data_IF_525062047557
#
_entry.id   IF_525062047557
#
_cell.length_a   1.000
_cell.length_b   1.000
_cell.length_c   1.000
_cell.angle_alpha   90.00
_cell.angle_beta   90.00
_cell.angle_gamma   90.00
#
_symmetry.space_group_name_H-M   'P 1'
#
loop_
_entity.id
_entity.type
_entity.pdbx_description
1 polymer ?
#
# COMPACT_ATOMS: atom_id res chain seq x y z
N UNK A 1 4.80 2.56 -31.16
CA UNK A 1 4.27 3.34 -29.84
C UNK A 1 3.01 2.90 -29.56
N UNK A 2 2.41 1.60 -30.15
CA UNK A 2 1.01 1.08 -29.77
C UNK A 2 1.68 -0.28 -28.83
N UNK A 3 2.64 -0.93 -28.70
CA UNK A 3 3.43 -2.27 -28.40
C UNK A 3 3.41 -1.65 -26.95
N UNK A 4 4.53 -1.09 -26.89
CA UNK A 4 4.95 -0.31 -25.65
C UNK A 4 3.64 0.10 -24.82
N UNK A 5 2.35 0.73 -25.00
CA UNK A 5 1.19 1.10 -24.78
C UNK A 5 0.61 -0.17 -24.27
N UNK A 6 0.14 -1.16 -24.69
CA UNK A 6 0.26 -2.10 -24.00
C UNK A 6 0.40 -2.93 -23.34
N UNK A 7 2.22 -2.90 -23.15
CA UNK A 7 2.82 -3.41 -21.94
C UNK A 7 2.50 -2.99 -20.71
N UNK A 8 2.81 -1.40 -20.67
CA UNK A 8 2.08 -0.52 -19.72
C UNK A 8 0.27 -1.13 -19.38
N UNK A 9 -0.25 -1.32 -20.16
CA UNK A 9 -1.52 -1.57 -19.47
C UNK A 9 -1.34 -2.82 -18.68
N UNK A 10 -0.86 -4.08 -19.24
CA UNK A 10 -0.54 -5.38 -18.98
C UNK A 10 -0.06 -5.25 -17.43
N UNK A 11 1.53 -4.20 -17.18
CA UNK A 11 2.17 -4.11 -16.01
C UNK A 11 0.73 -3.67 -15.33
N UNK A 12 0.09 -2.51 -15.01
CA UNK A 12 -1.21 -1.71 -14.35
C UNK A 12 -2.01 -3.21 -14.12
N UNK A 13 -2.48 -4.06 -14.69
CA UNK A 13 -3.19 -4.94 -14.71
C UNK A 13 -3.21 -5.88 -13.30
N UNK A 14 -1.72 -6.53 -13.97
CA UNK A 14 -0.96 -7.45 -13.10
C UNK A 14 -1.07 -6.91 -12.05
N UNK A 15 -0.59 -5.55 -11.58
CA UNK A 15 -0.18 -4.40 -10.32
C UNK A 15 -1.24 -5.00 -9.28
N UNK A 16 -2.88 -4.13 -10.26
CA UNK A 16 -3.88 -4.46 -9.80
C UNK A 16 -4.63 -5.69 -9.10
N UNK A 17 -4.21 -6.91 -9.92
CA UNK A 17 -4.80 -8.02 -9.48
C UNK A 17 -3.96 -8.56 -8.37
N UNK A 18 -2.08 -8.48 -7.84
CA UNK A 18 -1.30 -8.99 -7.40
C UNK A 18 -2.60 -7.68 -6.10
N UNK A 19 -2.30 -6.48 -6.01
CA UNK A 19 -2.62 -5.73 -4.80
C UNK A 19 -3.76 -6.37 -4.28
N UNK A 20 -5.26 -6.45 -5.23
CA UNK A 20 -6.39 -6.83 -4.86
C UNK A 20 -6.09 -8.10 -4.19
N UNK A 21 -5.39 -9.36 -4.09
CA UNK A 21 -5.08 -10.52 -3.81
C UNK A 21 -4.67 -10.35 -2.38
N UNK A 22 -3.65 -9.24 -2.20
CA UNK A 22 -3.28 -9.79 -0.91
C UNK A 22 -2.83 -8.05 -0.46
N UNK A 23 -1.85 -6.92 -0.49
CA UNK A 23 -1.52 -6.27 0.32
C UNK A 23 -3.13 -4.73 0.38
N UNK A 24 -3.57 -5.17 -0.40
CA UNK A 24 -5.18 -4.55 -0.36
C UNK A 24 -5.68 -4.79 0.56
N UNK A 25 -6.48 -5.96 0.78
CA UNK A 25 -7.36 -6.86 1.63
C UNK A 25 -6.57 -6.80 3.19
N UNK A 26 -5.42 -7.14 3.26
CA UNK A 26 -4.41 -7.67 4.13
C UNK A 26 -4.56 -6.51 4.93
N UNK A 27 -4.18 -5.05 4.23
CA UNK A 27 -4.02 -3.45 5.19
C UNK A 27 -4.95 -3.86 6.23
N UNK A 28 -6.55 -4.47 5.99
CA UNK A 28 -7.78 -3.46 6.64
C UNK A 28 -8.04 -4.42 7.46
N UNK A 29 -7.29 -5.51 7.99
CA UNK A 29 -7.57 -6.84 8.97
C UNK A 29 -6.49 -7.04 9.79
N UNK A 30 -5.07 -7.09 8.77
CA UNK A 30 -4.14 -7.27 10.09
C UNK A 30 -4.04 -6.87 11.54
N UNK A 31 -3.83 -5.62 11.13
CA UNK A 31 -4.20 -4.77 12.31
C UNK A 31 -5.31 -5.46 13.67
N UNK A 32 -6.62 -6.19 13.04
CA UNK A 32 -6.74 -6.44 14.33
C UNK A 32 -6.65 -8.21 14.84
N UNK A 33 -5.75 -8.98 13.93
CA UNK A 33 -4.88 -10.13 14.43
C UNK A 33 -3.72 -9.41 15.22
N UNK A 34 -3.41 -8.10 15.19
CA UNK A 34 -2.24 -8.13 15.49
C UNK A 34 -2.17 -7.66 17.09
N UNK A 35 -3.51 -7.51 17.69
CA UNK A 35 -3.62 -6.77 18.51
C UNK A 35 -5.10 -7.16 19.72
N UNK A 36 -4.67 -7.38 21.06
CA UNK A 36 -5.82 -7.86 21.80
C UNK A 36 -7.06 -6.80 21.83
N UNK A 37 -8.52 -7.34 22.37
CA UNK A 37 -9.55 -6.62 22.11
C UNK A 37 -9.67 -5.14 22.70
N UNK A 38 -9.04 -5.30 23.12
CA UNK A 38 -8.96 -3.68 24.44
C UNK A 38 -8.14 -2.62 23.36
N UNK A 39 -7.34 -3.11 22.54
CA UNK A 39 -6.65 -2.06 21.70
C UNK A 39 -7.04 -1.75 20.55
N UNK A 40 -8.34 -2.89 20.10
CA UNK A 40 -8.37 -3.09 18.72
C UNK A 40 -9.34 -2.05 17.86
N UNK A 41 -10.06 -1.23 18.88
CA UNK A 41 -10.78 -0.18 17.80
C UNK A 41 -10.15 0.79 17.94
N UNK A 42 -9.28 1.30 18.78
CA UNK A 42 -7.50 2.48 18.58
C UNK A 42 -6.90 2.14 17.87
N UNK A 43 -6.44 0.77 17.42
CA UNK A 43 -5.84 0.48 16.09
C UNK A 43 -6.42 0.74 14.84
N UNK A 44 -7.51 0.62 14.54
CA UNK A 44 -7.98 0.41 13.30
C UNK A 44 -8.58 2.10 13.11
N UNK A 45 -8.81 2.81 14.16
CA UNK A 45 -8.69 4.35 13.89
C UNK A 45 -7.25 4.90 13.34
N UNK A 46 -6.35 4.49 13.94
CA UNK A 46 -5.30 5.13 14.00
C UNK A 46 -4.92 4.60 12.36
N UNK A 47 -4.75 3.30 12.13
CA UNK A 47 -4.32 2.93 10.96
C UNK A 47 -5.27 3.84 9.78
N UNK A 48 -6.85 3.92 10.00
CA UNK A 48 -7.51 4.51 8.91
C UNK A 48 -7.03 6.39 8.88
N UNK A 49 -6.29 6.90 9.57
CA UNK A 49 -6.18 8.28 9.99
C UNK A 49 -4.56 8.27 9.31
N UNK A 50 -3.87 7.52 9.43
CA UNK A 50 -2.65 7.34 8.68
C UNK A 50 -2.65 6.94 7.21
N UNK A 51 -3.69 5.75 6.67
CA UNK A 51 -3.79 5.56 5.50
C UNK A 51 -4.26 6.74 4.67
N UNK A 52 -5.54 7.87 5.19
CA UNK A 52 -6.17 8.99 4.82
C UNK A 52 -5.24 10.17 4.56
N UNK A 53 -4.49 10.14 5.50
CA UNK A 53 -3.49 11.15 5.78
C UNK A 53 -2.51 10.78 4.62
N UNK A 54 -2.10 9.66 4.42
CA UNK A 54 -0.85 9.60 3.04
C UNK A 54 -2.00 9.05 1.67
N UNK A 55 -3.00 8.99 1.99
CA UNK A 55 -3.55 9.18 0.74
C UNK A 55 -3.96 11.08 0.32
N UNK A 56 -3.86 11.79 1.04
CA UNK A 56 -4.48 12.92 1.14
C UNK A 56 -2.95 13.98 0.54
N UNK A 57 -1.63 13.35 1.11
CA UNK A 57 -0.69 14.03 1.15
C UNK A 57 0.30 13.65 -0.29
N UNK A 58 0.05 12.46 -0.45
CA UNK A 58 0.22 12.31 -1.82
C UNK A 58 -0.44 13.13 -3.03
N UNK A 59 -1.84 12.93 -2.79
CA UNK A 59 -2.43 13.59 -3.90
C UNK A 59 -2.32 15.32 -4.24
N UNK A 60 -1.60 15.95 -3.20
CA UNK A 60 -1.33 17.19 -2.95
C UNK A 60 0.71 17.62 -3.45
N UNK A 61 1.22 16.34 -3.45
CA UNK A 61 2.59 16.46 -3.99
C UNK A 61 2.29 15.94 -5.27
N UNK A 62 1.55 15.18 -5.68
CA UNK A 62 1.20 14.59 -7.08
C UNK A 62 1.31 15.34 -8.40
N UNK A 63 0.42 16.59 -7.80
CA UNK A 63 0.28 17.50 -8.93
C UNK A 63 1.45 18.61 -9.33
N UNK A 64 2.03 18.98 -8.09
CA UNK A 64 3.29 19.71 -8.79
C UNK A 64 4.25 18.70 -8.68
N UNK A 65 4.60 17.82 -8.63
CA UNK A 65 5.62 16.64 -9.00
C UNK A 65 5.10 16.47 -10.41
N UNK A 66 4.58 16.24 -11.06
CA UNK A 66 3.80 16.11 -12.26
C UNK A 66 4.07 17.12 -13.26
N UNK A 67 4.08 18.35 -12.66
CA UNK A 67 4.37 19.57 -13.80
C UNK A 67 5.97 19.48 -13.78
N UNK A 68 6.46 18.87 -12.60
CA UNK A 68 8.15 18.87 -12.54
C UNK A 68 8.83 18.17 -13.56
N UNK A 69 8.50 16.79 -13.48
CA UNK A 69 9.39 15.47 -14.19
C UNK A 69 8.36 14.39 -14.91
N UNK A 70 7.16 15.21 -15.21
CA UNK A 70 6.05 14.44 -16.36
C UNK A 70 6.02 13.39 -16.00
N UNK A 71 4.37 13.02 -16.29
CA UNK A 71 3.30 12.11 -15.41
C UNK A 71 3.89 10.61 -15.15
N UNK A 72 4.66 10.52 -16.09
CA UNK A 72 5.22 8.73 -15.81
C UNK A 72 6.02 8.41 -15.23
N UNK A 73 7.64 9.52 -14.67
CA UNK A 73 7.94 9.39 -13.84
C UNK A 73 7.98 9.99 -12.36
N UNK A 74 6.55 10.71 -12.60
CA UNK A 74 6.39 11.53 -10.73
C UNK A 74 5.58 10.17 -10.68
N UNK A 75 4.50 9.17 -11.66
CA UNK A 75 4.38 8.19 -10.96
C UNK A 75 5.29 6.76 -10.77
N UNK A 76 5.68 6.91 -11.59
CA UNK A 76 7.01 5.78 -10.74
C UNK A 76 7.44 5.88 -9.67
N UNK A 77 8.04 7.39 -9.30
CA UNK A 77 8.99 7.45 -8.28
C UNK A 77 7.82 7.59 -6.87
N UNK A 78 6.77 8.44 -6.95
CA UNK A 78 5.91 8.01 -5.96
C UNK A 78 5.56 6.86 -5.41
N UNK A 79 5.16 5.61 -6.16
CA UNK A 79 4.87 4.46 -6.25
C UNK A 79 5.56 3.15 -6.20
N UNK A 80 6.55 3.32 -6.96
CA UNK A 80 6.97 2.09 -6.82
C UNK A 80 8.40 2.41 -5.55
N UNK A 81 9.06 3.36 -5.05
CA UNK A 81 9.85 3.10 -3.68
C UNK A 81 8.99 3.04 -2.27
N UNK A 82 7.82 3.53 -2.31
CA UNK A 82 6.89 3.10 -1.31
C UNK A 82 6.21 1.54 -1.44
N UNK A 83 6.22 0.97 -2.41
CA UNK A 83 5.93 -0.27 -2.50
C UNK A 83 7.04 -1.23 -2.20
N UNK A 84 8.05 -1.15 -2.69
CA UNK A 84 9.15 -1.83 -2.19
C UNK A 84 10.09 -2.10 -1.26
N UNK A 85 9.60 -0.26 -0.21
CA UNK A 85 9.57 -0.07 1.21
C UNK A 85 8.77 -1.63 2.01
N UNK A 86 7.62 -1.20 1.62
CA UNK A 86 6.28 -1.56 2.16
C UNK A 86 6.81 -3.30 2.38
N UNK A 87 6.91 -3.74 1.13
CA UNK A 87 6.97 -5.05 0.84
C UNK A 87 8.70 -5.63 2.04
N UNK A 88 9.33 -5.06 1.93
CA UNK A 88 10.64 -4.87 2.60
C UNK A 88 10.29 -4.84 4.53
N UNK A 89 9.34 -3.49 4.39
CA UNK A 89 9.18 -3.81 6.20
C UNK A 89 8.03 -5.46 6.59
N UNK A 90 7.59 -5.42 5.51
CA UNK A 90 6.11 -6.57 5.58
C UNK A 90 7.35 -8.13 5.87
N UNK A 91 8.16 -8.45 5.21
CA UNK A 91 9.25 -9.21 4.81
C UNK A 91 9.85 -9.49 6.33
N UNK A 92 10.21 -8.46 7.01
CA UNK A 92 11.06 -8.58 8.46
C UNK A 92 10.35 -8.07 9.63
N UNK A 93 9.39 -7.33 9.71
CA UNK A 93 8.84 -7.13 11.13
C UNK A 93 7.33 -7.34 11.07
N UNK A 94 6.93 -8.24 9.98
CA UNK A 94 5.21 -8.64 9.89
C UNK A 94 5.24 -9.87 10.09
N UNK A 95 4.90 -10.48 11.17
CA UNK A 95 4.86 -12.03 11.91
C UNK A 95 3.58 -12.53 11.09
N UNK A 96 3.72 -14.42 10.73
CA UNK A 96 2.39 -14.54 10.10
C UNK A 96 1.31 -15.02 11.32
N UNK A 97 0.58 -14.22 10.48
CA UNK A 97 -0.79 -14.13 12.10
C UNK A 97 -1.50 -15.36 11.77
N UNK A 98 -1.38 -16.26 10.66
CA UNK A 98 -2.52 -16.93 10.63
C UNK A 98 -2.76 -18.11 11.35
N UNK A 99 -3.39 -18.71 11.94
CA UNK A 99 -3.96 -19.36 12.91
C UNK A 99 -3.60 -19.29 14.35
N UNK A 100 -2.94 -17.74 14.80
CA UNK A 100 -2.30 -17.53 15.81
C UNK A 100 -3.77 -16.96 16.99
N UNK A 101 -3.77 -16.99 18.21
CA UNK A 101 -4.63 -15.68 18.72
C UNK A 101 -3.50 -14.23 19.04
N UNK A 102 -4.20 -13.37 19.02
CA UNK A 102 -3.06 -12.13 19.44
C UNK A 102 -2.28 -12.10 20.21
N UNK A 103 -2.79 -12.97 21.47
CA UNK A 103 -1.44 -13.13 23.16
C UNK A 103 -0.39 -14.22 22.91
N UNK A 104 -0.39 -15.03 21.23
CA UNK A 104 0.35 -15.61 21.24
C UNK A 104 1.59 -15.25 20.17
#
# INVERSE_FOLDING_TARGET
ITFIGWCVVVSICCFNLLFAAGPGPLCLFVGGELVGQNARAATFTWMNLVMNGFRSGLLVIYFPLKNLLGGPISYFVLFFPPCAFAVTLCYFYLPETTGKTPEE
#
